data_IF_492666041658
#
_entry.id   IF_492666041658
#
_cell.length_a   1.000
_cell.length_b   1.000
_cell.length_c   1.000
_cell.angle_alpha   90.00
_cell.angle_beta   90.00
_cell.angle_gamma   90.00
#
_symmetry.space_group_name_H-M   'P 1'
#
loop_
_entity.id
_entity.type
_entity.pdbx_description
1 polymer ?
#
# COMPACT_ATOMS: atom_id res chain seq x y z
N UNK A 1 3.90 -17.82 24.67
CA UNK A 1 3.95 -16.22 23.68
C UNK A 1 3.16 -16.88 22.59
N UNK A 2 2.88 -16.22 22.28
CA UNK A 2 1.61 -15.88 20.43
C UNK A 2 2.45 -14.80 19.74
N UNK A 3 2.92 -15.63 18.53
CA UNK A 3 3.05 -14.46 17.44
C UNK A 3 1.82 -13.78 17.10
N UNK A 4 1.05 -13.79 17.68
CA UNK A 4 -0.24 -12.40 17.38
C UNK A 4 0.15 -11.25 18.34
N UNK A 5 0.45 -11.53 19.59
CA UNK A 5 0.41 -10.53 20.31
C UNK A 5 1.63 -9.68 19.88
N UNK A 6 3.33 -10.46 19.09
CA UNK A 6 4.20 -9.73 18.98
C UNK A 6 3.65 -8.66 17.64
N UNK A 7 3.08 -9.41 16.69
CA UNK A 7 2.38 -8.74 15.51
C UNK A 7 1.47 -7.83 15.56
N UNK A 8 1.11 -7.03 16.68
CA UNK A 8 0.03 -5.70 16.94
C UNK A 8 0.88 -4.59 16.34
N UNK A 9 0.36 -3.67 16.06
CA UNK A 9 1.04 -2.31 15.81
C UNK A 9 2.45 -2.20 16.53
N UNK A 10 2.35 -2.09 17.93
CA UNK A 10 3.28 -1.90 18.69
C UNK A 10 4.65 -2.79 18.37
N UNK A 11 4.22 -3.92 18.01
CA UNK A 11 5.47 -4.67 17.30
C UNK A 11 5.56 -5.04 15.94
N UNK A 12 4.88 -4.53 15.20
CA UNK A 12 4.89 -4.87 13.45
C UNK A 12 6.22 -4.25 13.23
N UNK A 13 7.14 -4.70 11.98
CA UNK A 13 7.64 -4.11 11.38
C UNK A 13 7.53 -2.68 10.68
N UNK A 14 5.90 -2.52 10.55
CA UNK A 14 5.33 -1.19 9.85
C UNK A 14 4.13 -0.87 10.33
N UNK A 15 3.92 0.56 10.72
CA UNK A 15 2.92 1.15 11.35
C UNK A 15 1.99 1.78 10.59
N UNK A 16 1.96 2.09 9.37
CA UNK A 16 1.62 2.76 8.17
C UNK A 16 1.62 2.47 7.14
N UNK A 17 0.41 1.44 6.49
CA UNK A 17 0.73 0.83 4.75
C UNK A 17 -0.37 1.21 4.41
N UNK A 18 0.23 1.27 2.76
CA UNK A 18 -0.86 1.51 1.40
C UNK A 18 -1.07 1.30 0.75
N UNK A 19 -2.01 0.36 0.52
CA UNK A 19 -2.63 -0.34 -0.71
C UNK A 19 -3.05 -0.55 -1.78
N UNK A 20 -2.28 -0.15 -2.57
CA UNK A 20 -3.11 0.06 -4.19
C UNK A 20 -3.81 -0.49 -4.95
N UNK A 21 -4.62 -0.49 -4.91
CA UNK A 21 -5.74 -1.68 -5.54
C UNK A 21 -5.71 -2.12 -4.44
N UNK A 22 -7.69 -2.54 -4.33
CA UNK A 22 -8.17 -3.28 -3.58
C UNK A 22 -8.89 -4.20 -4.28
N UNK A 23 -8.68 -4.89 -5.70
CA UNK A 23 -9.32 -5.86 -6.12
C UNK A 23 -9.17 -6.98 -5.34
N UNK A 24 -9.37 -8.26 -5.59
CA UNK A 24 -9.21 -9.50 -4.79
C UNK A 24 -8.34 -9.68 -3.63
N UNK A 25 -7.03 -9.36 -4.48
CA UNK A 25 -5.76 -9.60 -3.86
C UNK A 25 -5.63 -8.55 -2.85
N UNK A 26 -5.83 -7.01 -3.56
CA UNK A 26 -5.98 -5.82 -2.02
C UNK A 26 -6.56 -5.71 -1.01
N UNK A 27 -7.58 -5.99 -1.54
CA UNK A 27 -8.88 -6.00 -0.24
C UNK A 27 -8.20 -7.51 0.95
N UNK A 28 -8.20 -8.70 0.55
CA UNK A 28 -7.88 -9.77 1.12
C UNK A 28 -6.52 -9.33 2.10
N UNK A 29 -5.50 -8.63 1.53
CA UNK A 29 -4.19 -8.02 2.20
C UNK A 29 -4.62 -6.95 3.27
N UNK A 30 -5.27 -6.10 2.73
CA UNK A 30 -5.72 -5.20 3.90
C UNK A 30 -6.83 -5.54 5.24
N UNK A 31 -7.53 -6.68 4.57
CA UNK A 31 -8.43 -7.43 5.65
C UNK A 31 -7.62 -8.37 6.09
N UNK A 32 -6.60 -9.00 6.06
CA UNK A 32 -5.72 -9.73 7.05
C UNK A 32 -5.18 -8.89 7.87
N UNK A 33 -4.66 -7.25 7.42
CA UNK A 33 -3.73 -7.08 8.32
C UNK A 33 -4.92 -6.11 8.99
N UNK A 34 -6.07 -5.42 9.05
CA UNK A 34 -7.01 -5.48 10.27
C UNK A 34 -7.46 -6.27 11.30
N UNK A 35 -6.99 -7.58 10.74
CA UNK A 35 -7.74 -8.61 11.42
C UNK A 35 -6.35 -9.27 12.52
N UNK A 36 -5.57 -9.55 11.67
CA UNK A 36 -3.77 -9.83 12.38
C UNK A 36 -2.83 -8.56 13.24
N UNK A 37 -2.57 -7.71 12.82
CA UNK A 37 -2.44 -6.61 12.88
C UNK A 37 -2.97 -4.86 13.44
N UNK A 38 -4.00 -4.84 14.19
CA UNK A 38 -5.28 -3.32 14.52
C UNK A 38 -4.61 -2.91 14.58
N UNK A 39 -3.38 -2.71 15.11
CA UNK A 39 -2.45 -1.34 15.40
C UNK A 39 -1.64 -0.84 14.10
N UNK A 40 -1.76 -1.83 12.71
CA UNK A 40 -0.99 -0.77 11.39
C UNK A 40 -2.20 -0.25 11.10
N UNK A 41 -2.21 1.06 10.47
CA UNK A 41 -3.03 1.81 10.06
C UNK A 41 -2.42 1.49 8.72
N UNK A 42 -3.90 0.95 8.03
CA UNK A 42 -4.18 0.52 6.24
C UNK A 42 -5.18 1.91 5.54
N UNK A 43 -3.93 2.71 4.79
CA UNK A 43 -4.43 3.18 3.88
C UNK A 43 -4.73 2.65 2.11
N UNK A 44 -6.36 2.08 1.80
CA UNK A 44 -6.16 1.87 0.40
C UNK A 44 -6.37 2.92 -0.55
N UNK A 45 -6.41 2.81 -1.83
CA UNK A 45 -6.21 3.21 -3.09
C UNK A 45 -7.12 2.36 -4.05
N UNK A 46 -7.69 2.50 -4.89
CA UNK A 46 -8.73 2.39 -6.03
C UNK A 46 -9.50 3.57 -6.87
N UNK A 47 -9.23 3.02 -8.08
CA UNK A 47 -10.00 4.22 -9.23
C UNK A 47 -11.63 3.64 -8.40
N UNK A 48 -11.82 2.80 -8.23
CA UNK A 48 -13.82 2.60 -7.94
C UNK A 48 -13.84 3.33 -6.79
N UNK A 49 -14.63 3.98 -6.74
CA UNK A 49 -15.23 4.97 -5.14
C UNK A 49 -16.35 3.59 -4.56
N UNK A 50 -16.90 2.86 -5.15
CA UNK A 50 -17.74 2.17 -4.45
C UNK A 50 -16.63 1.31 -3.89
N UNK A 51 -15.90 0.73 -4.18
CA UNK A 51 -14.75 -0.03 -3.63
C UNK A 51 -13.64 0.67 -2.47
N UNK A 52 -14.04 1.55 -2.34
CA UNK A 52 -12.76 2.19 -1.80
C UNK A 52 -13.92 2.61 -0.38
N UNK A 53 -15.08 2.88 -1.10
CA UNK A 53 -16.32 2.66 0.26
C UNK A 53 -16.71 1.07 1.39
N UNK A 54 -16.92 0.54 0.29
CA UNK A 54 -16.67 -0.73 0.98
C UNK A 54 -15.28 -1.33 2.07
N UNK A 55 -14.38 -1.04 1.56
CA UNK A 55 -13.13 -1.20 1.96
C UNK A 55 -12.96 -0.50 3.28
N UNK A 56 -13.53 0.36 3.71
CA UNK A 56 -13.50 1.26 4.70
C UNK A 56 -14.81 1.06 5.67
N UNK A 57 -16.22 0.06 4.97
CA UNK A 57 -17.29 0.05 5.65
C UNK A 57 -17.34 -1.14 6.53
N UNK A 58 -16.00 -2.22 5.94
CA UNK A 58 -15.63 -3.65 6.25
C UNK A 58 -14.77 -3.39 7.27
N UNK A 59 -14.49 -2.32 7.51
CA UNK A 59 -13.25 -2.29 8.36
C UNK A 59 -11.37 -3.06 7.98
N UNK A 60 -11.62 -2.87 6.99
CA UNK A 60 -10.64 -3.25 6.05
C UNK A 60 -9.31 -2.25 5.83
N UNK A 61 -9.85 -1.07 5.80
CA UNK A 61 -9.10 0.23 5.55
C UNK A 61 -9.48 0.99 6.89
N UNK A 62 -8.43 1.66 7.41
CA UNK A 62 -9.19 3.16 7.86
C UNK A 62 -9.36 3.99 7.30
N UNK A 63 -8.81 4.28 6.23
CA UNK A 63 -9.37 5.32 5.03
C UNK A 63 -8.77 4.65 3.50
N UNK A 64 -9.73 4.94 2.77
CA UNK A 64 -9.22 4.51 1.22
C UNK A 64 -10.18 6.03 0.18
N UNK A 65 -8.93 6.15 -0.64
CA UNK A 65 -9.36 6.82 -1.26
C UNK A 65 -8.81 6.72 -3.08
N UNK A 66 -9.37 7.78 -4.43
CA UNK A 66 -8.91 7.63 -5.43
C UNK A 66 -7.71 7.71 -5.47
N UNK A 67 -6.77 7.88 -6.83
CA UNK A 67 -5.33 7.62 -6.63
C UNK A 67 -5.16 9.53 -6.93
N UNK A 68 -5.92 10.36 -7.11
CA UNK A 68 -5.75 11.56 -7.38
C UNK A 68 -6.13 12.67 -6.24
N UNK A 69 -6.89 12.44 -5.03
CA UNK A 69 -7.32 12.50 -3.87
C UNK A 69 -5.89 12.92 -3.14
N UNK A 70 -5.83 14.49 -2.59
CA UNK A 70 -5.20 14.80 -1.35
C UNK A 70 -4.82 14.06 -0.65
N UNK A 71 -5.49 12.98 0.09
CA UNK A 71 -5.37 12.37 1.21
C UNK A 71 -4.26 11.29 1.24
N UNK A 72 -4.49 10.73 -0.17
CA UNK A 72 -3.51 9.41 -0.63
C UNK A 72 -2.11 10.05 -0.56
N UNK A 73 -1.50 11.26 -1.66
CA UNK A 73 -0.23 12.12 -1.48
C UNK A 73 0.22 12.62 0.03
N UNK A 74 -1.02 12.76 1.01
CA UNK A 74 -0.50 13.37 1.76
C UNK A 74 -0.26 12.22 3.19
N UNK A 75 -0.88 11.12 2.83
CA UNK A 75 -0.48 9.69 3.79
C UNK A 75 1.11 9.28 2.92
N UNK A 76 1.38 9.35 2.18
CA UNK A 76 2.19 8.96 1.32
C UNK A 76 3.49 9.78 2.17
N UNK A 77 3.03 11.25 2.14
CA UNK A 77 4.56 11.94 2.54
C UNK A 77 4.53 12.30 3.78
N UNK A 78 3.89 11.97 4.57
CA UNK A 78 3.72 12.23 6.08
C UNK A 78 3.96 10.61 6.78
N UNK A 79 3.52 9.87 6.39
CA UNK A 79 2.64 8.20 7.33
C UNK A 79 3.58 7.71 6.87
N UNK A 80 3.02 7.27 5.77
CA UNK A 80 3.52 5.70 4.85
C UNK A 80 4.99 5.07 5.21
N UNK A 81 5.31 3.70 5.85
CA UNK A 81 6.22 3.18 5.64
C UNK A 81 6.61 1.96 4.56
N UNK A 82 5.10 1.45 4.08
CA UNK A 82 4.96 0.39 2.58
C UNK A 82 4.18 0.53 2.38
N UNK A 83 4.69 0.48 0.80
CA UNK A 83 3.87 0.59 -0.34
C UNK A 83 3.27 -0.75 -0.56
N UNK A 84 2.10 -0.95 -0.72
CA UNK A 84 1.75 -2.05 -1.50
C UNK A 84 1.23 -2.16 -2.60
N UNK A 85 1.66 -2.58 -3.80
CA UNK A 85 0.89 -1.86 -5.28
C UNK A 85 0.46 -3.66 -5.38
N UNK A 86 -1.10 -3.46 -5.61
CA UNK A 86 -2.19 -5.16 -6.03
C UNK A 86 -2.89 -4.15 -7.61
N UNK A 87 -2.43 -3.79 -7.86
CA UNK A 87 -3.48 -3.33 -9.22
C UNK A 87 -2.96 -3.93 -10.13
N UNK A 88 -3.15 -4.53 -11.52
CA UNK A 88 -3.11 -5.05 -12.72
C UNK A 88 -1.68 -4.23 -12.88
N UNK A 89 -1.02 -4.90 -14.03
CA UNK A 89 0.26 -4.65 -14.60
C UNK A 89 0.61 -3.71 -15.43
N UNK A 90 -0.63 -3.05 -16.00
CA UNK A 90 -0.94 -2.19 -16.54
C UNK A 90 -0.33 -0.21 -15.65
N UNK A 91 -0.65 -0.86 -14.77
CA UNK A 91 -0.88 0.52 -14.04
C UNK A 91 0.37 0.89 -12.87
N UNK A 92 0.77 -0.21 -12.40
CA UNK A 92 2.28 -0.05 -11.51
C UNK A 92 3.22 1.04 -12.11
N UNK A 93 3.47 1.39 -13.16
CA UNK A 93 4.36 2.65 -13.74
C UNK A 93 3.85 3.93 -13.36
N UNK A 94 2.66 4.16 -13.32
CA UNK A 94 1.85 5.13 -12.67
C UNK A 94 2.20 5.43 -11.42
N UNK A 95 1.81 4.56 -10.72
CA UNK A 95 2.22 4.50 -9.00
C UNK A 95 3.48 4.76 -8.65
N UNK A 96 4.32 3.33 -9.47
CA UNK A 96 5.73 4.07 -9.34
C UNK A 96 6.37 5.35 -9.56
N UNK A 97 5.73 6.26 -10.67
CA UNK A 97 6.12 7.24 -11.15
C UNK A 97 5.26 8.53 -10.06
N UNK A 98 3.92 8.33 -9.52
CA UNK A 98 3.88 9.30 -8.39
C UNK A 98 4.49 9.15 -6.89
N UNK A 99 5.20 7.76 -6.75
CA UNK A 99 5.98 7.62 -5.73
C UNK A 99 7.35 8.61 -5.55
N UNK A 100 7.70 8.33 -6.70
CA UNK A 100 9.07 9.15 -7.32
C UNK A 100 9.03 10.43 -6.85
N UNK A 101 7.72 11.37 -7.51
CA UNK A 101 7.55 12.39 -8.06
C UNK A 101 7.19 13.04 -6.37
N UNK A 102 6.94 12.77 -5.38
CA UNK A 102 6.11 12.61 -4.03
C UNK A 102 7.32 12.32 -3.15
N UNK A 103 8.72 12.25 -3.59
CA UNK A 103 9.71 11.87 -2.95
C UNK A 103 9.65 10.62 -1.96
N UNK A 104 9.14 9.36 -2.33
CA UNK A 104 8.62 8.62 -0.96
C UNK A 104 10.25 7.49 -1.20
N UNK A 105 10.75 7.26 0.39
CA UNK A 105 12.23 7.12 0.79
C UNK A 105 11.21 5.48 1.68
N UNK A 106 10.36 5.13 1.66
CA UNK A 106 9.98 3.69 2.52
C UNK A 106 10.13 2.30 1.42
N UNK A 107 9.85 1.48 1.63
CA UNK A 107 9.56 0.45 1.04
C UNK A 107 8.24 0.40 -0.31
N UNK A 108 8.87 -0.42 -1.32
CA UNK A 108 7.39 -0.34 -1.84
C UNK A 108 7.56 -2.21 -2.49
N UNK A 109 6.62 -2.88 -2.27
CA UNK A 109 6.59 -4.23 -2.84
C UNK A 109 5.00 -4.34 -3.59
N UNK A 110 4.85 -5.48 -4.41
CA UNK A 110 3.63 -5.76 -5.63
C UNK A 110 3.62 -7.13 -5.30
N UNK A 111 2.13 -7.20 -5.85
CA UNK A 111 1.58 -8.81 -5.52
C UNK A 111 1.67 -9.62 -7.28
N UNK A 112 2.45 -8.93 -8.02
CA UNK A 112 2.47 -9.07 -9.09
C UNK A 112 3.43 -10.47 -9.14
N UNK A 113 2.60 -11.32 -10.29
CA UNK A 113 4.41 -13.06 -10.37
C UNK A 113 5.27 -12.72 -11.78
N UNK A 114 5.13 -11.46 -12.18
CA UNK A 114 6.20 -11.23 -12.96
C UNK A 114 6.90 -9.88 -12.98
N UNK A 115 8.21 -10.50 -12.16
CA UNK A 115 8.79 -8.97 -11.30
C UNK A 115 9.83 -8.38 -12.35
N UNK A 116 10.33 -9.45 -13.52
CA UNK A 116 11.61 -8.46 -14.08
C UNK A 116 11.13 -7.01 -14.84
N UNK A 117 10.12 -7.00 -14.89
CA UNK A 117 9.76 -5.44 -15.90
C UNK A 117 9.25 -4.65 -14.78
N UNK A 118 8.63 -4.65 -13.66
CA UNK A 118 8.22 -4.39 -12.00
C UNK A 118 9.40 -3.92 -11.72
N UNK A 119 10.62 -4.53 -11.46
CA UNK A 119 12.23 -4.64 -10.56
C UNK A 119 13.19 -3.05 -11.85
N UNK A 120 12.82 -3.30 -13.06
CA UNK A 120 12.98 -2.47 -13.88
C UNK A 120 12.79 -1.03 -13.48
N UNK A 121 11.19 -0.77 -13.95
CA UNK A 121 10.83 0.51 -13.96
C UNK A 121 10.96 0.71 -12.52
N UNK A 122 10.75 0.08 -11.10
CA UNK A 122 11.57 0.81 -10.46
C UNK A 122 12.96 1.04 -10.21
N UNK A 123 13.58 0.69 -10.65
CA UNK A 123 14.62 1.17 -10.72
C UNK A 123 15.08 2.61 -11.51
N UNK A 124 14.12 2.62 -12.62
CA UNK A 124 13.92 3.79 -13.25
C UNK A 124 13.33 5.01 -12.24
N UNK A 125 12.25 4.77 -11.80
CA UNK A 125 11.02 5.50 -11.44
C UNK A 125 11.56 5.61 -9.30
N UNK A 126 11.49 4.80 -9.15
CA UNK A 126 11.77 5.68 -7.12
C UNK A 126 13.48 6.25 -7.35
N UNK A 127 13.00 6.85 -6.19
CA UNK A 127 14.31 7.46 -5.63
C UNK A 127 15.25 6.39 -5.05
N UNK A 128 16.32 7.18 -4.86
CA UNK A 128 16.81 6.71 -3.45
C UNK A 128 16.63 7.57 -2.42
N UNK A 129 16.33 6.77 -1.39
CA UNK A 129 17.04 5.58 -1.06
C UNK A 129 15.41 4.54 -0.76
N UNK A 130 14.12 4.72 -1.46
CA UNK A 130 13.41 3.65 -1.69
C UNK A 130 13.83 2.48 -2.37
N UNK A 131 13.25 1.18 -1.69
CA UNK A 131 13.57 0.09 -2.04
C UNK A 131 12.23 -0.70 -2.20
N UNK A 132 12.74 -1.44 -3.29
CA UNK A 132 11.56 -2.42 -4.09
C UNK A 132 11.77 -3.60 -3.38
N UNK A 133 11.34 -4.55 -3.20
CA UNK A 133 11.14 -5.78 -2.79
C UNK A 133 10.14 -6.60 -3.32
#
# INVERSE_FOLDING_TARGET
MTESAELNGANAPFSAVAVIGLGLIGASLAGALAAKMPGVRVFGVDTDAATCAAATDRGWCDAASGPDDPAFRAFIENDCELVVIATPVAAVDDYLARLRDWGYTGVVTDTISTKGHILAAAAELLPAPARYV
#
